data_IF_180811705252
#
_entry.id   IF_180811705252
#
_cell.length_a   1.000
_cell.length_b   1.000
_cell.length_c   1.000
_cell.angle_alpha   90.00
_cell.angle_beta   90.00
_cell.angle_gamma   90.00
#
_symmetry.space_group_name_H-M   'P 1'
#
loop_
_entity.id
_entity.type
_entity.pdbx_description
1 polymer ?
#
# COMPACT_ATOMS: atom_id res chain seq x y z
N UNK A 1 12.07 -6.97 -9.59
CA UNK A 1 11.61 -5.62 -8.60
C UNK A 1 11.46 -4.13 -9.49
N UNK A 2 11.05 -4.18 -11.05
CA UNK A 2 10.97 -2.95 -10.65
C UNK A 2 9.54 -2.22 -11.18
N UNK A 3 8.57 -3.03 -10.92
CA UNK A 3 7.07 -2.72 -10.57
C UNK A 3 6.88 -2.09 -9.04
N UNK A 4 7.69 -2.52 -8.15
CA UNK A 4 7.98 -2.18 -6.53
C UNK A 4 8.08 -0.69 -6.51
N UNK A 5 9.05 0.10 -7.29
CA UNK A 5 9.16 1.36 -7.33
C UNK A 5 8.40 2.51 -8.48
N UNK A 6 7.32 1.77 -8.55
CA UNK A 6 6.13 2.53 -9.41
C UNK A 6 4.60 2.38 -8.17
N UNK A 7 4.50 1.48 -7.57
CA UNK A 7 3.78 1.42 -6.67
C UNK A 7 4.30 2.04 -5.25
N UNK A 8 5.06 2.13 -5.25
CA UNK A 8 5.78 2.99 -4.12
C UNK A 8 5.03 4.78 -4.50
N UNK A 9 5.81 4.77 -5.66
CA UNK A 9 5.14 6.18 -6.03
C UNK A 9 3.93 6.72 -6.51
N UNK A 10 3.21 5.98 -6.61
CA UNK A 10 1.71 5.71 -7.00
C UNK A 10 1.51 5.91 -5.36
N UNK A 11 1.73 5.14 -4.42
CA UNK A 11 1.43 5.29 -2.94
C UNK A 11 1.42 6.10 -2.23
N UNK A 12 2.67 7.21 -2.69
CA UNK A 12 3.09 8.63 -2.44
C UNK A 12 2.36 9.44 -3.15
N UNK A 13 1.83 9.46 -3.98
CA UNK A 13 1.00 10.51 -4.42
C UNK A 13 -0.15 10.60 -4.13
N UNK A 14 -0.80 9.05 -3.94
CA UNK A 14 -1.94 8.63 -2.79
C UNK A 14 -2.74 9.74 -1.86
N UNK A 15 -1.60 9.21 -0.66
CA UNK A 15 -1.43 10.44 0.03
C UNK A 15 -1.02 11.65 -0.05
N UNK A 16 -0.36 12.08 -0.56
CA UNK A 16 -0.44 13.42 -0.91
C UNK A 16 -1.65 13.74 -1.41
N UNK A 17 -2.42 13.18 -2.30
CA UNK A 17 -3.54 13.76 -2.74
C UNK A 17 -4.77 13.87 -1.57
N UNK A 18 -4.46 13.00 -0.76
CA UNK A 18 -5.23 12.45 0.26
C UNK A 18 -5.12 13.57 1.79
N UNK A 19 -4.10 13.90 1.41
CA UNK A 19 -3.94 14.72 2.58
C UNK A 19 -4.08 16.34 2.26
N UNK A 20 -4.30 16.61 0.65
CA UNK A 20 -4.82 17.91 0.21
C UNK A 20 -6.37 17.36 0.19
N UNK A 21 -7.35 16.76 0.65
CA UNK A 21 -8.97 16.41 0.77
C UNK A 21 -8.86 16.34 -1.18
N UNK A 22 -8.09 15.78 -1.58
CA UNK A 22 -8.38 15.29 -2.64
C UNK A 22 -8.83 14.00 -3.23
N UNK A 23 -9.77 13.28 -2.00
CA UNK A 23 -10.18 12.12 -2.59
C UNK A 23 -10.13 11.37 -3.56
N UNK A 24 -10.57 11.97 -4.78
CA UNK A 24 -10.79 11.33 -6.49
C UNK A 24 -8.94 11.09 -6.30
N UNK A 25 -8.80 11.98 -6.46
CA UNK A 25 -7.29 11.58 -7.13
C UNK A 25 -6.32 10.98 -5.74
N UNK A 26 -6.15 10.47 -4.65
CA UNK A 26 -5.85 10.16 -3.97
C UNK A 26 -6.68 8.40 -4.03
N UNK A 27 -7.71 8.37 -3.98
CA UNK A 27 -8.17 6.71 -4.56
C UNK A 27 -7.76 6.49 -5.28
N UNK A 28 -7.94 6.89 -6.87
CA UNK A 28 -7.69 6.67 -7.82
C UNK A 28 -5.92 5.98 -7.95
N UNK A 29 -5.46 6.59 -7.61
CA UNK A 29 -3.76 6.82 -7.31
C UNK A 29 -3.16 5.00 -6.99
N UNK A 30 -3.87 5.47 -5.41
CA UNK A 30 -3.89 4.33 -4.80
C UNK A 30 -4.59 3.13 -5.02
N UNK A 31 -5.51 2.84 -5.85
CA UNK A 31 -6.18 1.92 -6.77
C UNK A 31 -5.10 1.76 -7.52
N UNK A 32 -4.09 2.27 -8.39
CA UNK A 32 -3.42 1.74 -9.51
C UNK A 32 -2.02 1.33 -8.94
N UNK A 33 -1.53 2.14 -7.63
CA UNK A 33 -0.65 1.45 -6.37
C UNK A 33 -1.18 -0.41 -6.03
N UNK A 34 -2.06 -0.28 -5.63
CA UNK A 34 -2.98 -1.81 -5.11
C UNK A 34 -2.50 -2.58 -6.89
N UNK A 35 -3.44 -2.12 -7.99
CA UNK A 35 -2.69 -3.21 -9.03
C UNK A 35 -1.76 -3.15 -9.26
N UNK A 36 -0.72 -2.03 -9.10
CA UNK A 36 0.70 -2.50 -9.36
C UNK A 36 1.21 -3.31 -8.43
N UNK A 37 0.93 -3.54 -7.23
CA UNK A 37 1.68 -4.01 -5.89
C UNK A 37 0.64 -5.63 -6.45
N UNK A 38 0.02 -5.94 -6.92
CA UNK A 38 -0.77 -7.32 -7.16
C UNK A 38 -0.17 -8.04 -8.35
N UNK A 39 0.09 -7.28 -9.44
CA UNK A 39 1.19 -7.90 -10.58
C UNK A 39 2.65 -8.02 -9.83
N UNK A 40 2.81 -7.27 -9.24
CA UNK A 40 4.25 -7.04 -8.85
C UNK A 40 4.56 -8.54 -8.08
N UNK A 41 3.78 -8.87 -7.14
CA UNK A 41 3.85 -10.20 -6.02
C UNK A 41 3.00 -11.07 -6.47
N UNK A 42 2.67 -11.19 -8.03
CA UNK A 42 1.59 -12.24 -7.86
C UNK A 42 2.37 -13.81 -7.76
N UNK A 43 3.60 -13.58 -8.39
CA UNK A 43 4.63 -14.95 -7.96
C UNK A 43 4.74 -15.27 -6.36
N UNK A 44 4.90 -14.51 -5.18
CA UNK A 44 4.87 -14.59 -4.03
C UNK A 44 3.38 -14.45 -3.29
N UNK A 45 3.31 -15.62 -3.30
CA UNK A 45 1.19 -15.57 -2.63
C UNK A 45 1.22 -15.02 -1.23
N UNK A 46 2.22 -15.51 -0.08
CA UNK A 46 2.32 -14.93 1.19
C UNK A 46 2.54 -13.13 1.19
N UNK A 47 2.85 -12.77 0.50
CA UNK A 47 3.18 -11.09 0.57
C UNK A 47 1.92 -10.36 0.22
N UNK A 48 1.30 -11.38 -1.20
CA UNK A 48 0.43 -10.98 -1.87
C UNK A 48 -1.42 -10.87 -0.47
N UNK A 49 -1.00 -12.09 -0.09
CA UNK A 49 -2.20 -12.03 1.33
C UNK A 49 -2.31 -11.10 2.22
N UNK A 50 -0.78 -10.94 2.66
CA UNK A 50 0.06 -9.84 3.54
C UNK A 50 -1.46 -8.14 3.06
N UNK A 51 -1.04 -7.73 2.10
CA UNK A 51 -0.80 -6.84 1.19
C UNK A 51 -2.76 -7.05 1.56
N UNK A 52 -3.13 -8.13 0.70
CA UNK A 52 -4.84 -7.75 0.84
C UNK A 52 -5.19 -7.56 2.39
N UNK A 53 -4.57 -8.68 3.20
CA UNK A 53 -5.87 -8.58 4.56
C UNK A 53 -5.16 -7.41 5.38
N UNK A 54 -4.42 -6.52 5.17
CA UNK A 54 -3.79 -5.55 6.05
C UNK A 54 -4.49 -4.39 5.44
N UNK A 55 -5.09 -4.55 4.55
CA UNK A 55 -5.69 -3.22 3.71
C UNK A 55 -6.96 -3.61 3.57
N UNK A 56 -8.03 -4.65 3.88
CA UNK A 56 -8.99 -5.06 4.73
C UNK A 56 -9.20 -4.44 5.97
N UNK A 57 -7.97 -4.48 6.72
CA UNK A 57 -8.14 -4.28 8.15
C UNK A 57 -8.53 -2.68 8.18
N UNK A 58 -7.21 -1.98 7.14
CA UNK A 58 -7.26 -0.81 7.32
C UNK A 58 -8.54 -0.27 7.04
N UNK A 59 -9.29 -0.47 6.06
CA UNK A 59 -10.19 0.46 5.67
C UNK A 59 -11.27 -0.21 6.23
N UNK A 60 -11.33 -1.13 7.28
CA UNK A 60 -12.39 -1.60 8.35
C UNK A 60 -12.30 -0.51 9.51
N UNK A 61 -10.77 -0.46 10.24
CA UNK A 61 -10.19 0.31 11.50
C UNK A 61 -10.50 2.10 10.97
N UNK A 62 -10.41 2.05 9.87
CA UNK A 62 -9.98 3.40 9.79
C UNK A 62 -11.01 4.50 9.36
N UNK A 63 -11.72 4.11 8.52
CA UNK A 63 -13.04 4.45 7.07
C UNK A 63 -14.07 4.01 7.80
N UNK A 64 -15.00 5.03 7.69
CA UNK A 64 -16.69 4.77 7.75
C UNK A 64 -16.96 3.84 6.67
N UNK A 65 -17.11 2.68 6.86
CA UNK A 65 -17.47 1.62 5.77
C UNK A 65 -18.64 1.90 5.60
N UNK A 66 -19.32 3.19 4.73
CA UNK A 66 -20.40 3.83 3.65
C UNK A 66 -20.47 2.92 2.00
N UNK A 67 -21.45 2.34 1.56
CA UNK A 67 -21.43 2.36 0.16
C UNK A 67 -21.53 2.99 -0.44
N UNK A 68 -20.76 4.04 -0.78
CA UNK A 68 -21.13 5.14 -1.24
C UNK A 68 -19.37 5.32 -2.13
N UNK A 69 -19.44 6.39 -3.42
CA UNK A 69 -18.30 6.48 -4.15
C UNK A 69 -16.60 7.12 -2.96
N UNK A 70 -17.21 7.84 -1.82
CA UNK A 70 -16.28 8.52 -0.98
C UNK A 70 -15.95 6.59 -0.32
N UNK A 71 -16.23 5.83 0.47
CA UNK A 71 -16.19 4.58 0.49
C UNK A 71 -15.42 3.92 0.15
N UNK A 72 -15.53 3.34 -1.39
CA UNK A 72 -14.50 3.31 -2.39
C UNK A 72 -13.38 4.13 -2.44
N UNK A 73 -13.08 5.21 -2.85
CA UNK A 73 -12.58 6.07 -2.95
C UNK A 73 -11.02 5.37 -1.58
N UNK A 74 -11.89 5.40 -0.88
CA UNK A 74 -11.01 5.24 0.86
C UNK A 74 -10.11 3.90 0.68
N UNK A 75 -10.79 3.35 0.25
CA UNK A 75 -9.97 1.64 0.00
C UNK A 75 -8.65 1.81 -0.91
N UNK A 76 -8.93 2.72 -2.28
CA UNK A 76 -7.82 2.93 -2.93
C UNK A 76 -6.64 3.39 -1.92
N UNK A 77 -7.03 4.47 -1.00
CA UNK A 77 -6.07 5.20 -0.17
C UNK A 77 -5.71 4.07 0.93
N UNK A 78 -6.09 3.42 1.62
CA UNK A 78 -6.02 2.32 2.52
C UNK A 78 -4.70 1.19 1.69
N UNK A 79 -5.20 0.76 0.46
CA UNK A 79 -3.64 0.44 -0.60
C UNK A 79 -2.69 0.71 -0.46
N UNK A 80 -2.79 2.24 -0.46
CA UNK A 80 -1.27 2.94 -0.43
C UNK A 80 -0.66 3.20 0.99
N UNK A 81 -1.65 3.02 1.71
CA UNK A 81 -1.18 3.31 3.37
C UNK A 81 -0.51 1.62 3.85
N UNK A 82 -0.87 0.59 3.19
CA UNK A 82 -0.72 -0.82 3.02
C UNK A 82 0.93 -1.16 2.73
N UNK A 83 0.84 -0.52 1.29
CA UNK A 83 2.10 -0.46 0.74
C UNK A 83 3.71 0.17 1.14
N UNK A 84 2.98 1.21 1.92
CA UNK A 84 4.10 1.94 2.38
C UNK A 84 4.54 1.33 3.45
N UNK A 85 3.48 1.33 4.26
CA UNK A 85 3.73 0.52 5.58
C UNK A 85 4.38 -0.44 5.56
N UNK A 86 4.09 -1.80 4.83
CA UNK A 86 5.18 -3.06 4.37
C UNK A 86 6.51 -2.60 3.85
N UNK A 87 6.45 -1.50 2.60
CA UNK A 87 7.81 -1.31 2.01
C UNK A 87 8.62 -0.42 3.17
N UNK A 88 8.27 0.16 4.30
CA UNK A 88 8.83 0.70 5.61
C UNK A 88 9.27 -0.38 6.75
N UNK A 89 8.75 -1.51 6.96
CA UNK A 89 8.85 -2.53 7.74
C UNK A 89 9.96 -3.61 7.08
N UNK A 90 9.80 -3.65 5.56
CA UNK A 90 10.46 -4.71 5.24
C UNK A 90 12.53 -3.68 4.75
N UNK A 91 12.05 -2.42 5.10
CA UNK A 91 13.51 -1.71 5.06
C UNK A 91 14.16 -1.35 6.16
N UNK A 92 13.88 -1.73 7.20
CA UNK A 92 13.94 -2.04 8.78
C UNK A 92 14.00 -3.05 9.11
N UNK A 93 13.74 -4.15 8.55
CA UNK A 93 14.25 -5.77 8.53
C UNK A 93 15.22 -5.50 7.83
N UNK A 94 15.37 -5.06 6.75
CA UNK A 94 16.88 -4.97 6.00
C UNK A 94 17.97 -4.65 6.28
N UNK A 95 17.72 -3.27 7.10
CA UNK A 95 18.47 -2.44 7.70
C UNK A 95 19.22 -3.39 8.93
N UNK A 96 18.53 -3.70 9.66
CA UNK A 96 18.53 -4.39 10.69
C UNK A 96 19.64 -5.66 10.59
N UNK A 97 19.42 -6.22 9.23
CA UNK A 97 20.14 -7.41 9.14
C UNK A 97 21.30 -7.32 8.42
N UNK A 98 21.29 -6.09 8.04
CA UNK A 98 22.99 -5.76 7.40
C UNK A 98 23.99 -4.91 8.68
N UNK A 99 23.04 -4.49 10.01
CA UNK A 99 23.56 -4.18 11.09
C UNK A 99 24.51 -5.47 11.95
N UNK A 100 22.80 -6.00 12.15
CA UNK A 100 23.50 -7.67 13.07
C UNK A 100 24.27 -8.68 11.85
N UNK A 101 25.09 -8.20 10.90
CA UNK A 101 25.89 -8.78 10.02
C UNK A 101 25.58 -10.09 9.49
N UNK A 102 24.10 -10.29 9.52
CA UNK A 102 23.52 -11.65 8.84
C UNK A 102 23.40 -11.80 7.16
N UNK A 103 24.44 -12.12 7.09
CA UNK A 103 24.46 -12.52 5.34
C UNK A 103 23.98 -13.44 5.14
N UNK A 104 23.14 -13.59 4.23
CA UNK A 104 22.34 -14.65 3.72
C UNK A 104 22.87 -14.20 2.18
#
# INVERSE_FOLDING_TARGET
MKGMKYAILCSALSLVFYYHNLMIGGGFWGYMAGIIYLFTYRAHSTLLAIGCIATAILTVMYFPWEFSLKGYLQVGVAWSMTILGLTAVLTVISLLHKIMGKKE
#
